data_IF_142505374318
#
_entry.id   IF_142505374318
#
_cell.length_a   1.000
_cell.length_b   1.000
_cell.length_c   1.000
_cell.angle_alpha   90.00
_cell.angle_beta   90.00
_cell.angle_gamma   90.00
#
_symmetry.space_group_name_H-M   'P 1'
#
loop_
_entity.id
_entity.type
_entity.pdbx_description
1 polymer ?
#
# COMPACT_ATOMS: atom_id res chain seq x y z
N UNK A 1 -6.05 6.60 -1.79
CA UNK A 1 -6.67 6.36 -0.92
C UNK A 1 -7.94 7.49 0.00
N UNK A 2 -6.84 8.35 0.48
CA UNK A 2 -8.07 9.29 1.21
C UNK A 2 -9.00 9.90 1.18
N UNK A 3 -8.89 10.67 -0.57
CA UNK A 3 -9.96 11.35 -1.39
C UNK A 3 -11.36 10.45 -2.06
N UNK A 4 -10.70 9.24 -2.26
CA UNK A 4 -11.62 7.92 -2.74
C UNK A 4 -12.62 7.73 -1.64
N UNK A 5 -11.68 7.57 -0.69
CA UNK A 5 -12.85 7.27 0.94
C UNK A 5 -13.78 8.21 0.95
N UNK A 6 -13.57 9.50 0.78
CA UNK A 6 -14.79 10.97 1.13
C UNK A 6 -15.94 10.71 -0.36
N UNK A 7 -15.60 10.15 -1.66
CA UNK A 7 -16.46 10.13 -2.60
C UNK A 7 -17.31 8.82 -2.36
N UNK A 8 -16.61 7.81 -2.31
CA UNK A 8 -17.41 6.26 -2.12
C UNK A 8 -17.85 6.50 -0.50
N UNK A 9 -17.56 6.92 0.31
CA UNK A 9 -18.03 6.82 1.84
C UNK A 9 -16.86 5.37 2.05
N UNK A 10 -16.52 5.74 3.64
CA UNK A 10 -15.21 5.14 4.11
C UNK A 10 -15.41 3.61 3.71
N UNK A 11 -17.22 3.06 4.27
CA UNK A 11 -16.52 1.88 3.84
C UNK A 11 -17.02 0.95 2.66
N UNK A 12 -17.19 1.61 1.90
CA UNK A 12 -17.20 1.84 0.49
C UNK A 12 -15.88 1.22 -0.36
N UNK A 13 -15.13 2.14 0.53
CA UNK A 13 -13.70 1.92 0.29
C UNK A 13 -12.29 0.69 0.84
N UNK A 14 -13.65 0.59 1.96
CA UNK A 14 -12.92 -0.64 2.62
C UNK A 14 -13.00 -1.97 2.03
N UNK A 15 -14.00 -2.29 1.22
CA UNK A 15 -14.44 -3.32 0.78
C UNK A 15 -13.82 -3.37 -0.82
N UNK A 16 -13.38 -2.80 -1.25
CA UNK A 16 -13.18 -2.80 -2.64
C UNK A 16 -11.59 -2.91 -2.09
N UNK A 17 -10.30 -2.31 -1.09
CA UNK A 17 -9.89 -2.99 -0.85
C UNK A 17 -8.96 -4.37 -0.52
N UNK A 18 -10.27 -4.09 0.33
CA UNK A 18 -10.19 -5.92 0.61
C UNK A 18 -10.19 -7.38 -0.17
N UNK A 19 -11.31 -6.67 -1.43
CA UNK A 19 -11.56 -7.48 -2.76
C UNK A 19 -10.25 -7.40 -3.24
N UNK A 20 -9.45 -6.46 -3.53
CA UNK A 20 -8.00 -6.31 -4.28
C UNK A 20 -7.18 -7.02 -3.45
N UNK A 21 -7.30 -6.80 -2.34
CA UNK A 21 -6.28 -8.08 -0.87
C UNK A 21 -6.60 -9.54 -1.38
N UNK A 22 -7.66 -9.79 -1.59
CA UNK A 22 -7.83 -11.32 -1.51
C UNK A 22 -7.46 -11.44 -3.23
N UNK A 23 -8.11 -11.08 -3.91
CA UNK A 23 -7.81 -11.27 -5.44
C UNK A 23 -6.35 -11.59 -5.51
N UNK A 24 -4.95 -10.39 -5.16
CA UNK A 24 -4.13 -10.76 -5.11
C UNK A 24 -3.65 -12.29 -4.46
N UNK A 25 -3.70 -12.24 -3.21
CA UNK A 25 -3.82 -13.57 -2.85
C UNK A 25 -4.29 -15.19 -3.69
N UNK A 26 -5.39 -15.05 -4.16
CA UNK A 26 -5.90 -16.00 -4.93
C UNK A 26 -5.06 -16.04 -6.06
N UNK A 27 -4.61 -15.00 -6.66
CA UNK A 27 -3.06 -15.00 -7.70
C UNK A 27 -2.20 -15.46 -7.35
N UNK A 28 -1.86 -15.31 -5.97
CA UNK A 28 -0.46 -15.59 -5.88
C UNK A 28 -0.59 -16.91 -5.77
N UNK A 29 -1.65 -17.43 -5.03
CA UNK A 29 -1.66 -19.15 -4.84
C UNK A 29 -1.83 -19.84 -6.27
N UNK A 30 -2.59 -19.52 -7.25
CA UNK A 30 -2.67 -20.07 -8.14
C UNK A 30 -1.22 -19.79 -9.42
N UNK A 31 -0.59 -18.86 -9.07
CA UNK A 31 0.58 -18.71 -9.82
C UNK A 31 1.81 -19.63 -10.48
N UNK A 32 1.87 -19.90 -11.79
CA UNK A 32 3.00 -20.99 -12.26
C UNK A 32 3.80 -20.05 -12.42
N UNK A 33 3.68 -18.94 -12.82
CA UNK A 33 5.15 -18.31 -13.50
C UNK A 33 5.47 -17.11 -12.30
N UNK A 34 6.84 -16.50 -12.66
CA UNK A 34 7.45 -15.60 -11.54
C UNK A 34 6.83 -14.18 -12.06
N UNK A 35 6.23 -13.82 -13.32
CA UNK A 35 5.38 -13.14 -13.94
C UNK A 35 3.95 -13.06 -13.45
N UNK A 36 3.56 -14.00 -13.33
CA UNK A 36 1.80 -13.92 -12.86
C UNK A 36 2.09 -13.76 -11.34
N UNK A 37 3.12 -14.22 -10.92
CA UNK A 37 3.36 -13.40 -9.19
C UNK A 37 3.16 -12.23 -9.23
N UNK A 38 4.36 -11.79 -9.83
CA UNK A 38 5.08 -10.35 -9.86
C UNK A 38 3.71 -9.10 -9.89
N UNK A 39 2.47 -9.57 -11.42
CA UNK A 39 1.59 -8.83 -11.20
C UNK A 39 0.47 -9.17 -10.30
N UNK A 40 0.49 -10.68 -9.62
CA UNK A 40 -0.50 -10.84 -8.26
C UNK A 40 0.16 -9.63 -7.18
N UNK A 41 1.06 -9.26 -6.93
CA UNK A 41 2.01 -8.45 -5.93
C UNK A 41 1.55 -6.95 -6.10
N UNK A 42 1.16 -6.64 -7.23
CA UNK A 42 0.50 -5.43 -7.03
C UNK A 42 -0.49 -5.01 -6.51
N UNK A 43 -1.87 -6.24 -7.14
CA UNK A 43 -3.33 -6.31 -6.35
C UNK A 43 -2.79 -6.17 -4.59
N UNK A 44 -2.43 -7.35 -4.48
CA UNK A 44 -1.78 -7.26 -3.09
C UNK A 44 -0.91 -6.11 -2.19
N UNK A 45 -0.06 -5.21 -2.74
CA UNK A 45 0.52 -3.83 -2.28
C UNK A 45 -0.54 -2.77 -2.46
N UNK A 46 -1.63 -2.92 -3.30
CA UNK A 46 -2.64 -1.95 -3.70
C UNK A 46 -4.04 -2.32 -2.31
N UNK A 47 -4.16 -3.37 -2.04
CA UNK A 47 -4.95 -3.85 -1.26
C UNK A 47 -4.36 -3.48 0.36
N UNK A 48 -3.30 -4.24 0.59
CA UNK A 48 -2.75 -3.68 1.79
C UNK A 48 -2.40 -2.32 2.13
N UNK A 49 -1.62 -1.94 1.34
CA UNK A 49 -1.52 -0.40 1.59
C UNK A 49 -2.78 0.48 1.60
N UNK A 50 -4.12 0.28 0.91
CA UNK A 50 -5.37 0.81 1.53
C UNK A 50 -5.74 0.39 2.68
N UNK A 51 -6.17 -0.87 3.12
CA UNK A 51 -6.61 -1.37 4.21
C UNK A 51 -5.63 -0.43 5.14
N UNK A 52 -4.42 -0.51 5.52
CA UNK A 52 -3.55 0.13 6.36
C UNK A 52 -4.23 1.65 6.03
N UNK A 53 -4.42 2.88 5.03
CA UNK A 53 -4.44 3.67 5.48
C UNK A 53 -6.00 3.64 5.98
N UNK A 54 -7.00 3.48 5.42
CA UNK A 54 -8.26 3.17 5.76
C UNK A 54 -8.82 2.96 7.30
N UNK A 55 -7.72 2.05 7.99
CA UNK A 55 -7.57 1.73 8.90
C UNK A 55 -7.05 3.25 10.41
N UNK A 56 -6.11 3.86 10.09
CA UNK A 56 -5.46 5.07 10.36
C UNK A 56 -6.42 5.91 10.51
N UNK A 57 -7.50 5.98 9.83
CA UNK A 57 -8.08 7.37 8.92
C UNK A 57 -9.52 7.04 10.26
N UNK A 58 -10.12 5.62 10.27
CA UNK A 58 -11.24 5.33 11.00
C UNK A 58 -10.62 5.21 12.76
N UNK A 59 -9.76 5.00 13.04
CA UNK A 59 -8.77 5.04 14.47
C UNK A 59 -8.82 6.63 14.70
N UNK A 60 -8.61 7.76 13.56
CA UNK A 60 -8.97 9.07 13.97
C UNK A 60 -9.92 9.30 14.26
N UNK A 61 -10.69 8.82 13.27
CA UNK A 61 -12.43 9.49 13.15
C UNK A 61 -13.26 8.79 14.18
N UNK A 62 -12.43 8.05 15.41
CA UNK A 62 -13.09 7.45 16.67
C UNK A 62 -12.65 7.90 17.11
N UNK A 63 -11.08 8.50 17.86
CA UNK A 63 -10.69 8.36 18.93
C UNK A 63 -10.20 9.95 19.31
N UNK A 64 -10.66 10.44 20.07
CA UNK A 64 -10.74 12.07 20.77
C UNK A 64 -8.74 12.02 20.99
N UNK A 65 -8.46 13.66 20.12
CA UNK A 65 -7.01 13.68 20.06
C UNK A 65 -6.16 13.70 21.12
N UNK A 66 -6.23 13.10 22.64
CA UNK A 66 -5.23 12.57 24.07
C UNK A 66 -4.86 11.07 23.46
N UNK A 67 -6.26 10.16 23.33
CA UNK A 67 -5.87 8.51 23.21
C UNK A 67 -5.32 8.03 21.85
N UNK A 68 -5.62 9.24 20.94
CA UNK A 68 -5.31 8.88 18.91
C UNK A 68 -3.91 7.85 19.09
N UNK A 69 -2.65 8.24 19.93
CA UNK A 69 -1.52 7.53 19.82
C UNK A 69 -2.05 6.14 20.53
N UNK A 70 -2.53 5.74 21.65
CA UNK A 70 -2.62 4.62 21.68
C UNK A 70 -3.74 3.23 20.96
N UNK A 71 -4.87 4.19 21.02
CA UNK A 71 -6.03 3.70 19.53
C UNK A 71 -5.08 3.53 18.42
N UNK A 72 -4.06 4.34 17.64
CA UNK A 72 -3.22 3.72 16.82
C UNK A 72 -2.15 3.09 16.36
N UNK A 73 -1.60 2.47 17.91
CA UNK A 73 -0.68 1.32 18.45
C UNK A 73 -1.35 -0.08 18.74
N UNK A 74 -2.92 -0.09 18.74
CA UNK A 74 -3.05 -1.10 19.31
C UNK A 74 -3.54 -1.86 17.99
N UNK A 75 -3.81 -1.80 16.79
CA UNK A 75 -4.23 -3.10 15.44
C UNK A 75 -2.93 -3.26 15.21
N UNK A 76 -1.37 -2.64 15.86
CA UNK A 76 0.03 -3.41 15.64
C UNK A 76 0.08 -4.02 16.84
N UNK A 77 -0.29 -4.70 17.96
CA UNK A 77 0.08 -5.45 18.78
C UNK A 77 -0.26 -6.93 18.71
N UNK A 78 -0.96 -7.22 17.79
CA UNK A 78 -0.97 -8.77 17.24
C UNK A 78 -0.04 -9.17 16.43
N UNK A 79 1.09 -8.30 15.71
CA UNK A 79 2.29 -8.66 14.86
C UNK A 79 3.52 -8.63 15.97
N UNK A 80 3.65 -8.46 17.66
CA UNK A 80 4.12 -9.18 18.63
C UNK A 80 4.48 -10.94 18.65
N UNK A 81 2.52 -11.05 18.22
CA UNK A 81 2.23 -12.80 18.60
C UNK A 81 2.85 -13.64 17.18
N UNK A 82 2.36 -13.03 16.11
CA UNK A 82 2.48 -13.45 14.65
C UNK A 82 3.97 -13.22 14.12
N UNK A 83 4.96 -12.46 14.92
CA UNK A 83 6.06 -12.83 14.04
C UNK A 83 6.96 -13.80 14.92
N UNK A 84 6.46 -14.41 16.18
CA UNK A 84 7.10 -16.04 16.56
C UNK A 84 6.26 -16.83 15.93
N UNK A 85 5.03 -16.89 15.90
CA UNK A 85 4.24 -17.83 15.38
C UNK A 85 4.21 -18.22 14.10
N UNK A 86 4.35 -17.34 13.47
CA UNK A 86 4.32 -17.15 11.42
C UNK A 86 5.59 -18.46 10.53
N UNK A 87 6.58 -18.53 11.28
CA UNK A 87 7.74 -19.06 11.11
C UNK A 87 7.05 -20.87 11.11
N UNK A 88 6.98 -20.84 12.40
CA UNK A 88 6.22 -22.42 13.29
C UNK A 88 4.69 -22.76 11.93
N UNK A 89 4.18 -22.00 12.00
CA UNK A 89 2.81 -22.38 10.98
C UNK A 89 3.58 -22.57 9.62
N UNK A 90 4.55 -21.57 9.46
CA UNK A 90 5.04 -21.74 7.61
C UNK A 90 5.79 -23.11 7.65
N UNK A 91 6.59 -23.66 8.67
CA UNK A 91 7.09 -24.87 8.56
C UNK A 91 6.07 -26.32 8.13
N UNK A 92 4.94 -26.00 9.21
CA UNK A 92 4.09 -27.31 8.88
C UNK A 92 3.27 -26.91 7.63
N UNK A 93 3.14 -25.60 7.16
CA UNK A 93 2.53 -25.84 5.97
C UNK A 93 3.29 -26.31 5.00
N UNK A 94 4.61 -26.23 5.36
CA UNK A 94 5.41 -26.76 3.97
C UNK A 94 5.51 -28.06 3.83
N UNK A 95 6.03 -28.86 5.72
CA UNK A 95 5.85 -30.31 5.64
C UNK A 95 4.94 -30.91 5.66
N UNK A 96 3.84 -30.34 5.68
CA UNK A 96 1.96 -31.02 5.23
C UNK A 96 1.80 -31.00 3.71
N UNK A 97 1.70 -30.04 3.48
CA UNK A 97 1.43 -29.31 2.28
C UNK A 97 2.11 -28.43 0.98
N UNK A 98 1.98 -27.58 0.40
CA UNK A 98 2.59 -26.78 -0.58
C UNK A 98 2.57 -25.39 -0.43
N UNK A 99 3.69 -24.50 -0.75
CA UNK A 99 3.92 -23.36 -0.14
C UNK A 99 2.24 -22.39 -1.20
N UNK A 100 1.94 -22.95 -2.19
CA UNK A 100 0.60 -22.52 -2.52
C UNK A 100 -0.65 -22.31 -1.40
N UNK A 101 -0.68 -23.33 -0.57
CA UNK A 101 -1.47 -23.01 0.55
C UNK A 101 -1.54 -21.97 1.54
N UNK A 102 -0.17 -21.86 1.91
CA UNK A 102 0.52 -20.61 2.45
C UNK A 102 -0.35 -19.83 2.16
N UNK A 103 -0.14 -19.34 1.11
CA UNK A 103 -0.76 -18.03 0.98
C UNK A 103 -2.52 -18.24 0.30
N UNK A 104 -2.98 -19.41 0.05
CA UNK A 104 -4.65 -19.94 -0.40
C UNK A 104 -5.08 -19.63 1.27
N UNK A 105 -4.27 -20.17 2.93
CA UNK A 105 -5.32 -19.29 3.98
C UNK A 105 -5.47 -17.96 4.06
N UNK A 106 -4.37 -17.19 3.88
CA UNK A 106 -5.08 -15.97 3.61
C UNK A 106 -5.77 -15.62 2.84
N UNK A 107 -6.67 -15.88 1.81
CA UNK A 107 -7.32 -15.86 1.04
C UNK A 107 -8.67 -15.92 1.74
N UNK A 108 -8.70 -17.01 2.55
CA UNK A 108 -10.20 -17.21 3.22
C UNK A 108 -10.19 -16.78 4.08
N UNK A 109 -8.89 -16.30 5.13
CA UNK A 109 -8.71 -15.55 6.55
C UNK A 109 -9.43 -13.87 6.45
N UNK A 110 -8.97 -13.98 5.49
CA UNK A 110 -9.24 -12.03 5.37
C UNK A 110 -10.76 -12.02 5.07
N UNK A 111 -11.13 -12.61 4.51
CA UNK A 111 -12.70 -12.04 3.37
C UNK A 111 -13.32 -12.35 5.08
N UNK A 112 -13.85 -13.69 5.70
CA UNK A 112 -14.11 -14.46 6.93
C UNK A 112 -13.37 -13.62 8.02
N UNK A 113 -12.80 -13.05 8.33
CA UNK A 113 -12.29 -11.67 9.15
C UNK A 113 -12.81 -10.02 9.37
N UNK A 114 -13.33 -10.43 7.64
CA UNK A 114 -13.97 -8.77 7.11
C UNK A 114 -15.26 -9.18 7.54
N UNK A 115 -16.09 -9.88 7.51
CA UNK A 115 -18.09 -10.42 6.83
C UNK A 115 -18.25 -9.77 8.76
N UNK A 116 -17.92 -10.07 9.66
CA UNK A 116 -18.47 -9.40 10.95
C UNK A 116 -18.95 -7.59 10.35
N UNK A 117 -17.55 -7.29 9.88
CA UNK A 117 -17.30 -5.35 9.71
C UNK A 117 -18.05 -5.50 8.37
N UNK A 118 -18.52 -5.79 7.67
CA UNK A 118 -18.97 -5.76 6.12
C UNK A 118 -20.41 -6.06 6.26
N UNK A 119 -20.68 -7.02 7.39
CA UNK A 119 -22.61 -7.11 7.91
C UNK A 119 -23.15 -6.04 9.02
N UNK A 120 -21.98 -5.60 9.78
CA UNK A 120 -22.53 -4.91 10.58
C UNK A 120 -22.71 -3.40 9.73
N UNK A 121 -21.57 -3.37 8.86
CA UNK A 121 -21.90 -2.08 7.84
C UNK A 121 -22.85 -1.74 7.06
N UNK A 122 -23.45 -3.00 6.27
CA UNK A 122 -24.92 -3.25 5.70
C UNK A 122 -25.80 -3.23 6.35
N UNK A 123 -25.59 -3.57 7.36
CA UNK A 123 -26.89 -3.64 8.74
C UNK A 123 -27.10 -2.04 9.03
N UNK A 124 -25.86 -1.50 8.97
CA UNK A 124 -26.19 0.24 9.39
C UNK A 124 -26.44 1.00 8.08
N UNK A 125 -26.02 0.85 7.24
CA UNK A 125 -26.39 1.20 5.69
C UNK A 125 -28.07 0.80 5.48
N UNK A 126 -28.36 0.06 5.58
CA UNK A 126 -29.81 -0.19 5.85
C UNK A 126 -30.41 0.03 7.33
N UNK A 127 -30.10 0.13 8.12
CA UNK A 127 -30.63 1.26 9.22
C UNK A 127 -30.86 2.56 8.77
N UNK A 128 -29.70 2.98 8.23
CA UNK A 128 -29.60 4.36 7.99
C UNK A 128 -30.71 4.83 6.58
N UNK A 129 -30.53 3.92 5.88
CA UNK A 129 -31.42 4.33 4.65
C UNK A 129 -33.01 4.44 5.33
N UNK A 130 -33.57 3.04 6.19
CA UNK A 130 -34.31 3.07 6.90
C UNK A 130 -34.96 4.42 7.57
N UNK A 131 -33.98 5.21 8.98
CA UNK A 131 -34.14 6.09 9.52
C UNK A 131 -34.47 7.44 8.48
N UNK A 132 -34.07 7.84 7.34
CA UNK A 132 -33.69 8.74 6.29
C UNK A 132 -33.02 9.83 6.53
N UNK A 133 -32.13 9.37 7.08
CA UNK A 133 -30.65 9.82 7.83
C UNK A 133 -29.79 9.88 6.26
N UNK A 134 -29.76 10.03 5.29
CA UNK A 134 -28.71 9.86 3.86
C UNK A 134 -28.39 10.95 4.05
N UNK A 135 -27.30 11.20 4.41
CA UNK A 135 -26.32 13.31 3.58
C UNK A 135 -26.40 12.41 2.21
N UNK A 136 -26.36 13.31 1.51
CA UNK A 136 -27.24 13.18 0.10
C UNK A 136 -25.55 12.48 -0.47
N UNK A 137 -25.64 11.73 -1.09
CA UNK A 137 -24.51 10.75 -2.08
C UNK A 137 -24.34 11.56 -3.01
N UNK A 138 -23.28 11.87 -3.07
CA UNK A 138 -22.17 13.08 -4.25
C UNK A 138 -23.08 12.85 -5.22
N UNK A 139 -23.17 13.95 -6.06
CA UNK A 139 -23.97 14.37 -7.35
C UNK A 139 -23.46 13.33 -8.47
N UNK A 140 -22.16 12.24 -8.55
CA UNK A 140 -22.37 11.45 -9.26
C UNK A 140 -22.83 9.96 -9.41
N UNK A 141 -23.76 10.00 -8.09
CA UNK A 141 -24.54 8.43 -8.04
C UNK A 141 -25.70 8.57 -8.76
N UNK A 142 -26.05 10.01 -9.34
CA UNK A 142 -27.33 10.10 -10.42
C UNK A 142 -27.62 9.85 -11.61
N UNK A 143 -26.28 9.69 -12.58
CA UNK A 143 -25.43 9.60 -13.81
C UNK A 143 -25.45 8.53 -14.14
N UNK A 144 -25.71 8.07 -15.81
CA UNK A 144 -25.71 6.44 -16.57
C UNK A 144 -24.35 6.17 -15.78
N UNK A 145 -24.46 5.02 -15.56
CA UNK A 145 -23.08 4.33 -15.07
C UNK A 145 -21.62 4.66 -16.28
N UNK A 146 -22.19 5.04 -17.53
CA UNK A 146 -20.58 5.27 -17.91
C UNK A 146 -20.26 6.68 -17.73
N UNK A 147 -20.97 7.77 -17.69
CA UNK A 147 -20.75 9.10 -16.86
C UNK A 147 -20.65 9.32 -16.01
N UNK A 148 -20.82 8.08 -14.86
CA UNK A 148 -19.86 8.27 -13.78
C UNK A 148 -18.64 7.02 -13.68
N UNK A 149 -18.27 6.42 -14.52
CA UNK A 149 -17.06 5.86 -14.86
C UNK A 149 -16.37 6.58 -15.75
N UNK A 150 -16.70 7.50 -16.51
CA UNK A 150 -15.93 8.31 -17.01
C UNK A 150 -15.46 9.67 -15.99
N UNK A 151 -16.22 10.10 -15.65
CA UNK A 151 -16.06 11.27 -14.25
C UNK A 151 -14.94 10.48 -13.03
N UNK A 152 -15.09 9.63 -12.60
CA UNK A 152 -14.54 8.81 -12.09
C UNK A 152 -13.00 8.85 -12.33
N UNK A 153 -12.69 8.78 -13.75
CA UNK A 153 -11.51 7.96 -14.09
C UNK A 153 -10.56 9.62 -14.58
N UNK A 154 -11.72 10.38 -14.82
CA UNK A 154 -11.18 12.15 -14.70
C UNK A 154 -10.89 12.95 -13.65
N UNK A 155 -11.76 12.33 -12.31
CA UNK A 155 -11.46 12.80 -11.33
C UNK A 155 -10.28 11.74 -10.70
N UNK A 156 -9.44 10.94 -11.08
CA UNK A 156 -8.63 10.13 -10.33
C UNK A 156 -7.48 11.07 -11.30
N UNK A 157 -7.53 11.13 -12.20
CA UNK A 157 -5.92 11.54 -13.44
C UNK A 157 -5.60 12.81 -12.43
N UNK A 158 -6.58 13.48 -12.67
CA UNK A 158 -6.54 15.24 -11.93
C UNK A 158 -6.57 15.54 -10.66
N UNK A 159 -6.94 14.61 -9.93
CA UNK A 159 -6.70 14.84 -8.69
C UNK A 159 -5.97 14.16 -7.59
N UNK A 160 -5.18 13.00 -8.16
CA UNK A 160 -4.38 11.80 -7.44
C UNK A 160 -3.10 12.05 -8.40
N UNK A 161 -2.94 12.90 -9.59
CA UNK A 161 -1.66 12.88 -9.84
C UNK A 161 -0.90 11.51 -10.60
N UNK A 162 -2.12 10.70 -11.08
CA UNK A 162 -1.95 9.15 -11.46
C UNK A 162 -0.25 9.63 -12.79
N UNK A 163 -0.33 10.66 -13.19
CA UNK A 163 0.93 10.47 -13.88
C UNK A 163 2.47 10.97 -13.47
N UNK A 164 2.17 11.56 -12.01
CA UNK A 164 3.23 11.89 -11.38
C UNK A 164 3.80 10.63 -10.51
N UNK A 165 2.46 9.86 -10.13
CA UNK A 165 2.79 8.35 -9.34
C UNK A 165 3.51 7.62 -10.52
N UNK A 166 2.58 7.47 -11.56
CA UNK A 166 3.65 6.31 -12.65
C UNK A 166 4.70 6.95 -12.59
N UNK A 167 5.37 7.99 -12.95
CA UNK A 167 6.76 8.41 -13.73
C UNK A 167 7.32 8.07 -12.18
N UNK A 168 6.88 8.72 -11.37
CA UNK A 168 8.12 8.68 -9.32
C UNK A 168 8.08 7.02 -9.72
N UNK A 169 6.88 6.22 -9.08
CA UNK A 169 6.59 4.44 -9.58
C UNK A 169 8.38 3.94 -10.02
N UNK A 170 8.02 4.44 -11.74
CA UNK A 170 8.74 3.91 -13.05
C UNK A 170 10.44 4.33 -11.90
N UNK A 171 10.81 5.46 -12.41
CA UNK A 171 12.07 5.96 -11.97
C UNK A 171 13.07 5.16 -10.78
N UNK A 172 11.53 4.78 -9.41
CA UNK A 172 12.34 4.10 -8.90
C UNK A 172 12.37 2.64 -8.90
N UNK A 173 11.18 2.18 -9.57
CA UNK A 173 11.61 0.75 -9.86
C UNK A 173 12.80 0.34 -11.23
N UNK A 174 13.41 1.21 -11.53
CA UNK A 174 14.32 1.21 -12.77
C UNK A 174 15.39 1.07 -11.93
N UNK A 175 15.91 1.95 -10.80
CA UNK A 175 16.86 1.88 -10.33
C UNK A 175 17.09 0.97 -9.58
N UNK A 176 15.89 0.43 -8.35
CA UNK A 176 16.24 -0.66 -7.90
C UNK A 176 16.15 -1.94 -8.54
N UNK A 177 15.72 -1.97 -9.09
CA UNK A 177 15.74 -3.56 -10.13
C UNK A 177 17.01 -3.55 -10.38
N UNK A 178 18.09 -2.94 -10.90
CA UNK A 178 19.35 -3.20 -11.11
C UNK A 178 20.27 -3.73 -9.91
N UNK A 179 19.81 -3.09 -9.14
CA UNK A 179 20.59 -3.39 -7.73
C UNK A 179 20.50 -4.60 -7.17
N UNK A 180 19.21 -5.16 -7.45
CA UNK A 180 19.10 -6.47 -7.21
C UNK A 180 19.31 -7.76 -7.62
N UNK A 181 19.40 -7.28 -9.61
CA UNK A 181 19.84 -8.20 -10.39
C UNK A 181 21.40 -7.94 -11.00
N UNK A 182 22.07 -6.99 -10.34
CA UNK A 182 23.66 -7.08 -10.76
C UNK A 182 24.35 -8.77 -9.95
N UNK A 183 23.96 -9.12 -8.98
CA UNK A 183 24.38 -10.50 -8.77
C UNK A 183 24.38 -11.52 -9.58
N UNK A 184 23.34 -11.54 -9.97
CA UNK A 184 22.84 -12.67 -11.31
C UNK A 184 22.99 -12.67 -12.61
N UNK A 185 23.48 -11.27 -13.11
CA UNK A 185 23.76 -10.57 -14.23
C UNK A 185 25.19 -11.14 -14.66
N UNK A 186 25.21 -11.79 -15.96
CA UNK A 186 26.42 -11.67 -16.87
C UNK A 186 27.24 -10.18 -17.14
N UNK A 187 28.26 -10.12 -16.77
CA UNK A 187 28.97 -8.68 -16.33
C UNK A 187 28.22 -7.36 -15.36
N UNK A 188 27.94 -8.11 -14.22
CA UNK A 188 27.78 -7.63 -12.61
C UNK A 188 26.87 -6.21 -13.49
N UNK A 189 28.06 -5.24 -12.70
CA UNK A 189 27.59 -3.54 -13.13
C UNK A 189 28.36 -2.85 -14.29
N UNK A 190 29.28 -3.80 -15.22
CA UNK A 190 29.43 -3.37 -16.45
C UNK A 190 28.46 -3.54 -17.53
N UNK A 191 27.35 -4.62 -17.12
CA UNK A 191 26.37 -4.87 -18.25
C UNK A 191 25.69 -3.63 -18.59
N UNK A 192 25.74 -3.30 -20.26
CA UNK A 192 24.86 -2.52 -20.32
C UNK A 192 23.57 -2.27 -20.31
N UNK A 193 22.75 -3.18 -19.72
CA UNK A 193 21.43 -3.39 -19.13
C UNK A 193 21.30 -2.56 -18.20
N UNK A 194 22.05 -2.99 -17.30
CA UNK A 194 22.51 -2.42 -15.60
C UNK A 194 22.35 -1.26 -15.74
N UNK A 195 23.86 -0.79 -16.53
CA UNK A 195 23.61 1.01 -17.11
C UNK A 195 22.40 1.87 -16.98
N UNK A 196 22.30 1.27 -18.23
CA UNK A 196 20.93 1.95 -19.10
C UNK A 196 19.94 1.82 -18.25
N UNK A 197 19.07 0.94 -17.75
CA UNK A 197 18.01 1.12 -16.39
C UNK A 197 18.20 1.89 -15.52
N UNK A 198 19.83 2.13 -14.69
CA UNK A 198 20.04 3.33 -14.28
C UNK A 198 20.08 4.71 -14.71
N UNK A 199 20.62 4.56 -15.84
CA UNK A 199 20.15 6.16 -16.43
C UNK A 199 19.37 6.83 -16.88
N UNK A 200 18.47 5.80 -17.58
CA UNK A 200 16.71 6.06 -17.57
C UNK A 200 15.86 6.04 -16.60
N UNK A 201 16.51 5.47 -15.59
CA UNK A 201 15.77 5.61 -14.47
C UNK A 201 16.21 6.98 -13.34
N UNK A 202 17.13 7.24 -12.96
CA UNK A 202 17.80 8.73 -13.00
C UNK A 202 17.22 10.04 -13.72
N UNK A 203 17.54 10.00 -15.17
CA UNK A 203 16.34 10.65 -16.44
C UNK A 203 14.78 10.66 -15.95
N UNK A 204 14.54 9.55 -15.69
CA UNK A 204 12.78 9.67 -14.83
C UNK A 204 12.74 10.37 -13.53
N UNK A 205 13.78 10.30 -12.91
CA UNK A 205 13.45 11.12 -11.22
C UNK A 205 13.71 12.67 -11.44
N UNK A 206 15.00 12.92 -12.91
CA UNK A 206 15.04 14.51 -13.01
C UNK A 206 14.02 14.65 -13.70
N UNK A 207 13.13 14.38 -14.62
CA UNK A 207 11.72 14.78 -15.05
C UNK A 207 10.85 14.64 -14.27
N UNK A 208 10.43 14.21 -13.13
CA UNK A 208 9.78 14.19 -12.17
C UNK A 208 9.44 15.55 -11.35
N UNK A 209 10.53 16.71 -11.05
CA UNK A 209 10.47 17.58 -10.53
C UNK A 209 9.53 18.70 -11.45
N UNK A 210 10.25 18.04 -13.10
CA UNK A 210 10.20 19.36 -13.92
C UNK A 210 8.22 18.90 -14.52
N UNK A 211 7.76 17.55 -14.14
CA UNK A 211 6.35 17.00 -14.29
C UNK A 211 5.56 18.50 -13.53
N UNK A 212 6.07 18.28 -11.89
CA UNK A 212 5.14 18.45 -11.04
C UNK A 212 5.32 20.19 -10.58
N UNK A 213 6.50 20.58 -11.14
CA UNK A 213 6.49 22.07 -11.44
C UNK A 213 5.75 22.96 -12.34
N UNK A 214 4.83 21.79 -13.52
CA UNK A 214 4.28 22.14 -14.39
C UNK A 214 2.94 22.19 -13.86
N UNK A 215 2.24 23.24 -13.76
CA UNK A 215 0.31 23.86 -13.09
C UNK A 215 -0.51 23.26 -14.36
N UNK A 216 -0.10 23.21 -15.43
CA UNK A 216 -0.96 23.13 -16.42
C UNK A 216 -1.20 21.04 -16.60
N UNK A 217 -0.33 20.39 -15.80
CA UNK A 217 -0.20 19.09 -16.52
C UNK A 217 -0.28 18.02 -15.09
N UNK A 218 -0.26 18.85 -13.61
CA UNK A 218 -0.52 18.83 -12.75
C UNK A 218 -1.16 19.81 -11.49
N UNK A 219 -2.50 19.76 -11.47
CA UNK A 219 -3.40 21.13 -11.02
C UNK A 219 -3.30 20.56 -9.33
N UNK A 220 -3.21 19.22 -8.91
CA UNK A 220 -2.64 19.52 -7.84
C UNK A 220 -1.39 17.98 -7.40
N UNK A 221 -0.36 18.81 -7.40
CA UNK A 221 0.90 18.08 -7.59
C UNK A 221 1.12 16.97 -6.03
N UNK A 222 1.53 16.04 -6.12
CA UNK A 222 1.73 15.18 -5.61
C UNK A 222 2.35 15.42 -4.06
N UNK A 223 3.67 16.05 -4.47
CA UNK A 223 4.28 16.41 -3.56
C UNK A 223 4.66 17.98 -3.52
N UNK A 224 3.81 19.05 -3.02
CA UNK A 224 4.13 20.54 -3.17
C UNK A 224 5.89 20.93 -2.89
N UNK A 225 6.20 21.07 -3.55
CA UNK A 225 8.01 21.45 -4.20
C UNK A 225 8.28 22.38 -3.03
N UNK A 226 7.14 23.30 -2.43
CA UNK A 226 7.37 24.06 -1.06
C UNK A 226 7.66 23.32 0.01
N UNK A 227 7.40 22.47 0.38
CA UNK A 227 7.15 21.53 1.59
C UNK A 227 9.03 21.07 1.30
N UNK A 228 9.16 20.57 0.24
CA UNK A 228 10.99 20.32 0.12
C UNK A 228 11.97 21.24 0.35
N UNK A 229 11.41 22.52 0.49
CA UNK A 229 12.39 23.58 0.81
C UNK A 229 12.09 23.71 2.19
N UNK A 230 11.25 23.42 3.10
CA UNK A 230 10.95 23.41 4.43
C UNK A 230 11.92 22.69 5.35
N UNK A 231 12.83 23.21 6.05
CA UNK A 231 14.23 22.51 6.74
C UNK A 231 13.58 21.46 8.28
N UNK A 232 12.14 21.94 8.32
CA UNK A 232 11.49 20.35 9.15
C UNK A 232 10.95 19.41 8.27
N UNK A 233 10.70 19.54 6.58
CA UNK A 233 10.40 17.99 6.19
C UNK A 233 11.94 17.35 5.75
N UNK A 234 12.56 18.31 5.66
CA UNK A 234 14.03 17.90 5.60
C UNK A 234 14.47 16.95 6.56
N UNK A 235 14.68 17.67 7.66
CA UNK A 235 15.37 17.06 9.39
C UNK A 235 14.85 15.98 9.28
N UNK A 236 13.04 15.87 8.93
CA UNK A 236 11.95 14.83 9.47
C UNK A 236 12.63 13.84 8.69
N UNK A 237 12.93 13.69 6.82
CA UNK A 237 13.39 13.09 6.37
C UNK A 237 14.63 11.64 6.94
N UNK A 238 15.63 13.24 6.98
CA UNK A 238 16.72 12.96 7.85
C UNK A 238 16.56 11.43 8.81
N UNK A 239 15.69 12.04 10.11
CA UNK A 239 15.82 11.66 11.34
C UNK A 239 15.02 10.04 10.98
N UNK A 240 14.44 10.42 9.72
CA UNK A 240 13.44 8.47 8.78
C UNK A 240 14.56 7.96 8.97
N UNK A 241 15.83 8.22 7.70
CA UNK A 241 16.86 7.77 7.24
C UNK A 241 17.42 7.04 8.67
N UNK A 242 17.99 7.85 9.65
CA UNK A 242 19.21 7.63 10.30
C UNK A 242 18.49 6.41 11.46
N UNK A 243 17.08 6.40 11.67
CA UNK A 243 16.66 5.71 12.04
C UNK A 243 15.95 4.28 12.09
N UNK A 244 15.80 4.05 10.43
CA UNK A 244 16.40 2.78 9.77
C UNK A 244 17.95 1.96 9.32
N UNK A 245 18.23 3.63 9.24
CA UNK A 245 20.11 2.96 9.04
C UNK A 245 20.94 2.30 10.79
N UNK A 246 19.77 2.61 12.38
CA UNK A 246 19.91 2.31 13.22
C UNK A 246 19.74 0.63 13.31
N UNK A 247 18.37 0.78 13.49
CA UNK A 247 17.93 -0.44 13.38
C UNK A 247 18.27 -1.46 12.98
N UNK A 248 19.15 -1.61 11.93
CA UNK A 248 19.53 -3.01 10.98
C UNK A 248 21.28 -3.15 11.53
N UNK A 249 21.80 -2.24 12.57
CA UNK A 249 23.20 -2.99 13.28
C UNK A 249 22.99 -3.19 14.70
N UNK A 250 21.88 -4.29 15.28
CA UNK A 250 22.00 -5.05 16.39
C UNK A 250 22.72 -6.33 16.02
N UNK A 251 23.77 -6.51 16.20
CA UNK A 251 24.52 -7.84 16.05
C UNK A 251 24.17 -8.66 16.77
N UNK A 252 23.82 -10.04 16.68
CA UNK A 252 23.74 -11.32 16.94
C UNK A 252 23.28 -10.88 18.63
N UNK A 253 22.25 -11.18 19.63
CA UNK A 253 22.20 -11.33 20.84
C UNK A 253 22.86 -13.10 21.23
N UNK A 254 22.66 -13.76 20.03
CA UNK A 254 23.19 -15.37 19.91
C UNK A 254 24.07 -15.40 20.34
N UNK A 255 25.61 -14.42 20.98
CA UNK A 255 26.75 -14.75 20.86
C UNK A 255 26.80 -14.91 22.86
N UNK A 256 25.63 -14.00 23.69
CA UNK A 256 25.80 -13.96 24.91
C UNK A 256 24.96 -15.16 25.67
N UNK A 257 24.55 -16.15 24.79
CA UNK A 257 23.76 -17.52 25.51
C UNK A 257 24.59 -17.94 25.67
N UNK A 258 26.23 -18.05 25.80
CA UNK A 258 27.39 -19.25 25.41
C UNK A 258 28.10 -18.79 26.42
N UNK A 259 28.10 -18.05 27.40
CA UNK A 259 28.20 -17.37 28.57
C UNK A 259 27.79 -17.26 29.68
N UNK A 260 26.56 -17.89 29.93
CA UNK A 260 25.83 -18.06 30.99
C UNK A 260 25.27 -19.58 30.98
#
# INVERSE_FOLDING_TARGET
MAKIADVFGRLEAFTICIILYVLGYIQQSASKNVQTFAAAQIFYSAGSTGVQILQQIFIADTSDMPNRALFSSLPDTPFLVTTWIGSIIADGIISTTTWRWGYGIWAIILPVAFLPLALTLLLNSRRAKRMGLQQPKSRLAKGKPLTVATTFVTSLWNELDIGGIILLSASFALILIPLTLTKSAPGGWQSPTIIALIVVGGVLLILFPLWESSKKLAPHPLIPLELLKSRTFCAGCGIAFFYFSKSRQHPNISSLSSLV
#
